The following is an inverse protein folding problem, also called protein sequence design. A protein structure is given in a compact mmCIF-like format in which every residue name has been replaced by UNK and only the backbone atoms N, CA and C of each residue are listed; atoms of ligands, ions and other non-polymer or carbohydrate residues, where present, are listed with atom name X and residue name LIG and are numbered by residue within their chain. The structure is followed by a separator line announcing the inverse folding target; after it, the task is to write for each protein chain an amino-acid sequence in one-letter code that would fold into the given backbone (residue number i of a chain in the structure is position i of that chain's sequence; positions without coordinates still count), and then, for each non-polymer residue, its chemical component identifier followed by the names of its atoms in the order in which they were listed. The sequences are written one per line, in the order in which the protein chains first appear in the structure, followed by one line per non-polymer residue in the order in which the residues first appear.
data_IF_301119969990
#
_entry.id   IF_301119969990
#
_cell.length_a   1.000
_cell.length_b   1.000
_cell.length_c   1.000
_cell.angle_alpha   90.00
_cell.angle_beta   90.00
_cell.angle_gamma   90.00
#
_symmetry.space_group_name_H-M   'P 1'
#
loop_
_entity.id
_entity.type
_entity.pdbx_description
1 polymer ?
#
# COMPACT_ATOMS: atom_id res chain seq x y z
N UNK A 1 -22.64 -32.22 28.22
CA UNK A 1 -22.99 -31.92 26.75
C UNK A 1 -21.85 -31.04 26.03
N UNK A 2 -21.00 -32.01 25.79
CA UNK A 2 -19.89 -31.31 25.14
C UNK A 2 -19.57 -30.40 24.12
N UNK A 3 -18.59 -29.09 24.22
CA UNK A 3 -18.49 -27.99 23.76
C UNK A 3 -17.17 -28.96 22.91
N UNK A 4 -17.03 -29.60 21.89
CA UNK A 4 -16.06 -29.44 20.78
C UNK A 4 -15.50 -27.97 20.05
N UNK A 5 -14.22 -27.84 20.87
CA UNK A 5 -13.70 -26.60 20.27
C UNK A 5 -12.73 -27.39 18.88
N UNK A 6 -13.43 -26.92 17.56
CA UNK A 6 -12.46 -27.37 16.45
C UNK A 6 -11.25 -26.22 16.15
N UNK A 7 -10.24 -26.96 16.81
CA UNK A 7 -9.12 -26.69 16.71
C UNK A 7 -8.18 -26.92 15.65
N UNK A 8 -8.48 -25.02 15.04
CA UNK A 8 -7.85 -25.64 13.01
C UNK A 8 -6.74 -26.12 13.35
N UNK A 9 -5.55 -27.38 12.69
CA UNK A 9 -4.61 -27.70 12.68
C UNK A 9 -3.54 -26.53 12.15
N UNK A 10 -2.82 -26.14 13.01
CA UNK A 10 -1.64 -25.15 12.45
C UNK A 10 -0.82 -25.18 11.14
N UNK A 11 -1.98 -25.09 9.92
CA UNK A 11 -1.39 -25.11 8.51
C UNK A 11 0.08 -24.32 8.35
N UNK A 12 1.37 -25.43 7.61
CA UNK A 12 2.48 -24.28 7.30
C UNK A 12 2.14 -23.02 6.76
N UNK A 13 2.59 -21.97 7.02
CA UNK A 13 2.61 -20.69 6.93
C UNK A 13 2.54 -20.91 5.27
N UNK A 14 1.46 -20.60 5.04
CA UNK A 14 1.55 -20.31 3.18
C UNK A 14 2.47 -18.84 2.75
N UNK A 15 3.09 -19.24 2.21
CA UNK A 15 3.71 -17.55 2.04
C UNK A 15 2.91 -16.98 1.06
N UNK A 16 2.49 -15.78 1.46
CA UNK A 16 1.23 -14.85 0.42
C UNK A 16 1.86 -14.72 -0.96
N UNK A 17 2.89 -14.27 -0.84
CA UNK A 17 3.45 -14.54 -2.87
C UNK A 17 3.22 -15.53 -3.36
N UNK A 18 3.72 -16.49 -3.09
CA UNK A 18 3.02 -17.58 -3.61
C UNK A 18 2.10 -17.91 -3.99
N UNK A 19 1.13 -18.13 -3.32
CA UNK A 19 -0.16 -18.19 -3.41
C UNK A 19 -0.77 -16.84 -3.68
N UNK A 20 -0.49 -15.99 -4.05
CA UNK A 20 -0.96 -14.20 -5.07
C UNK A 20 -0.55 -14.91 -6.24
N UNK A 21 0.65 -15.44 -6.73
CA UNK A 21 1.11 -15.27 -8.44
C UNK A 21 0.36 -16.92 -8.74
N UNK A 22 0.39 -17.87 -8.06
CA UNK A 22 0.63 -19.30 -8.58
C UNK A 22 -1.03 -19.87 -8.52
N UNK A 23 -1.99 -19.09 -7.83
CA UNK A 23 -3.15 -19.61 -7.21
C UNK A 23 -4.42 -19.20 -8.38
N UNK A 24 -5.65 -19.86 -8.38
CA UNK A 24 -6.50 -19.64 -8.85
C UNK A 24 -7.54 -18.54 -8.17
N UNK A 25 -7.69 -17.84 -9.20
CA UNK A 25 -8.60 -16.82 -8.76
C UNK A 25 -9.99 -16.55 -8.93
N UNK A 26 -10.84 -16.93 -7.65
CA UNK A 26 -12.17 -17.01 -7.99
C UNK A 26 -12.93 -15.65 -7.34
N UNK A 27 -13.93 -15.05 -7.63
CA UNK A 27 -14.71 -13.93 -7.52
C UNK A 27 -15.43 -14.21 -6.29
N UNK A 28 -15.67 -13.61 -5.24
CA UNK A 28 -16.43 -14.10 -4.15
C UNK A 28 -17.61 -12.82 -4.04
N UNK A 29 -17.25 -11.54 -4.29
CA UNK A 29 -17.55 -10.62 -4.08
C UNK A 29 -17.37 -8.98 -4.98
N UNK A 30 -18.17 -7.83 -5.14
CA UNK A 30 -17.67 -6.71 -5.66
C UNK A 30 -17.76 -5.88 -4.10
N UNK A 31 -16.36 -5.13 -4.06
CA UNK A 31 -16.08 -4.20 -2.78
C UNK A 31 -17.42 -2.99 -2.52
N UNK A 32 -17.77 -2.61 -1.54
CA UNK A 32 -19.01 -1.75 -1.75
C UNK A 32 -18.00 -0.06 -1.53
N UNK A 33 -18.55 0.80 -2.02
CA UNK A 33 -17.78 2.19 -1.76
C UNK A 33 -16.45 2.23 -2.37
N UNK A 34 -16.02 0.81 -3.27
CA UNK A 34 -14.98 1.33 -4.42
C UNK A 34 -15.59 2.24 -5.62
N UNK A 35 -14.40 3.08 -5.95
CA UNK A 35 -14.92 3.85 -6.84
C UNK A 35 -14.38 3.46 -8.20
N UNK A 36 -13.43 2.47 -7.96
CA UNK A 36 -13.27 1.26 -9.24
C UNK A 36 -13.66 0.27 -9.13
N UNK A 37 -13.79 -0.74 -9.92
CA UNK A 37 -14.46 -2.13 -9.67
C UNK A 37 -13.22 -2.92 -9.21
N UNK A 38 -13.10 -2.91 -7.77
CA UNK A 38 -12.21 -3.53 -6.65
C UNK A 38 -13.76 -4.77 -6.50
N UNK A 39 -12.50 -6.39 -6.09
CA UNK A 39 -13.34 -7.72 -6.16
C UNK A 39 -12.56 -7.81 -5.05
N UNK A 40 -13.46 -8.85 -3.82
CA UNK A 40 -12.79 -10.09 -3.11
C UNK A 40 -13.15 -10.97 -3.60
N UNK A 41 -11.59 -11.34 -3.55
CA UNK A 41 -11.48 -13.01 -4.31
C UNK A 41 -11.08 -14.39 -2.99
N UNK A 42 -11.40 -15.26 -3.21
CA UNK A 42 -10.63 -16.31 -2.86
C UNK A 42 -9.43 -16.68 -3.80
N UNK A 43 -8.24 -16.96 -3.71
CA UNK A 43 -7.30 -17.43 -4.22
C UNK A 43 -6.59 -18.55 -3.76
N UNK A 44 -6.38 -19.95 -4.28
CA UNK A 44 -6.35 -21.53 -4.89
C UNK A 44 -5.22 -21.72 -5.14
N UNK A 45 -4.61 -22.58 -4.07
CA UNK A 45 -3.61 -23.01 -4.96
C UNK A 45 -3.14 -24.55 -3.98
N UNK A 46 -3.39 -25.40 -5.01
CA UNK A 46 -3.60 -26.98 -4.20
C UNK A 46 -4.68 -27.24 -2.90
N UNK A 47 -4.37 -27.17 -1.83
CA UNK A 47 -4.98 -27.59 -0.73
C UNK A 47 -4.91 -25.69 0.06
N UNK A 48 -4.21 -25.03 -0.51
CA UNK A 48 -4.32 -23.64 0.30
C UNK A 48 -5.15 -22.30 -0.50
N UNK A 49 -5.51 -21.79 0.64
CA UNK A 49 -6.65 -21.11 0.50
C UNK A 49 -6.49 -19.66 1.00
N UNK A 50 -6.85 -18.69 0.60
CA UNK A 50 -6.64 -17.16 0.84
C UNK A 50 -7.53 -15.91 0.66
N UNK A 51 -7.71 -15.21 1.11
CA UNK A 51 -8.28 -14.27 0.65
C UNK A 51 -7.59 -12.73 -0.13
N UNK A 52 -7.56 -11.85 -0.93
CA UNK A 52 -7.50 -11.31 -1.69
C UNK A 52 -7.87 -9.94 -2.59
N UNK A 53 -7.37 -8.84 -2.57
CA UNK A 53 -8.34 -7.79 -2.94
C UNK A 53 -7.77 -8.02 -4.53
N UNK A 54 -8.69 -7.75 -5.32
CA UNK A 54 -8.34 -7.98 -7.30
C UNK A 54 -9.06 -6.82 -7.74
N UNK A 55 -7.99 -6.36 -8.57
CA UNK A 55 -8.50 -4.81 -9.30
C UNK A 55 -8.09 -4.75 -10.75
N UNK A 56 -9.08 -5.40 -11.51
CA UNK A 56 -8.86 -5.93 -12.97
C UNK A 56 -8.67 -4.06 -13.89
N UNK A 57 -7.82 -4.16 -14.70
CA UNK A 57 -7.51 -3.18 -15.24
C UNK A 57 -8.79 -2.39 -16.35
N UNK A 58 -9.34 -3.35 -16.72
CA UNK A 58 -10.29 -2.96 -17.24
C UNK A 58 -11.61 -2.33 -16.34
N UNK A 59 -11.46 -1.83 -14.83
CA UNK A 59 -12.01 -1.41 -14.03
C UNK A 59 -11.82 -0.31 -13.31
N UNK A 60 -10.85 -0.02 -13.85
CA UNK A 60 -10.35 1.28 -13.63
C UNK A 60 -11.13 2.51 -14.20
N UNK A 61 -11.43 3.37 -13.73
CA UNK A 61 -11.94 4.56 -14.67
C UNK A 61 -10.97 5.51 -15.01
N UNK A 62 -11.08 6.15 -15.94
CA UNK A 62 -10.46 6.94 -16.70
C UNK A 62 -10.13 8.71 -15.42
N UNK A 63 -8.63 8.53 -15.26
CA UNK A 63 -8.57 10.14 -14.47
C UNK A 63 -8.13 11.12 -15.03
N UNK A 64 -8.28 12.24 -15.40
CA UNK A 64 -7.56 13.49 -16.07
C UNK A 64 -6.32 13.96 -15.69
N UNK A 65 -5.50 13.07 -14.53
CA UNK A 65 -4.54 13.90 -13.55
C UNK A 65 -3.61 12.36 -13.62
N UNK A 66 -4.20 11.06 -13.84
CA UNK A 66 -3.61 10.01 -13.69
C UNK A 66 -3.52 9.45 -15.06
N UNK A 67 -2.63 8.47 -15.62
CA UNK A 67 -2.46 7.71 -16.33
C UNK A 67 -3.12 6.67 -16.69
N UNK A 68 -3.64 5.66 -17.19
CA UNK A 68 -4.54 4.72 -17.25
C UNK A 68 -2.75 3.64 -16.75
N UNK A 69 -3.45 2.49 -15.71
CA UNK A 69 -2.77 1.24 -15.23
C UNK A 69 -2.71 1.46 -13.61
N UNK A 70 -3.46 2.27 -13.05
CA UNK A 70 -3.31 1.98 -11.49
C UNK A 70 -3.09 0.40 -11.02
N UNK A 71 -3.68 -0.39 -11.73
CA UNK A 71 -3.19 -1.90 -11.04
C UNK A 71 -1.82 -1.68 -10.54
N UNK A 72 -1.15 -1.12 -11.87
CA UNK A 72 0.37 -1.01 -11.70
C UNK A 72 1.30 -0.15 -10.78
N UNK A 73 0.23 0.88 -10.11
CA UNK A 73 0.89 1.34 -9.34
C UNK A 73 0.42 0.78 -7.67
N UNK A 74 -0.12 0.06 -7.84
CA UNK A 74 -0.81 -0.68 -6.64
C UNK A 74 0.40 -1.85 -6.04
N UNK A 75 0.95 -2.46 -7.36
CA UNK A 75 1.96 -3.25 -7.91
C UNK A 75 3.13 -2.52 -7.10
N UNK A 76 3.75 -1.13 -7.69
CA UNK A 76 4.64 -0.49 -7.43
C UNK A 76 4.82 -0.22 -6.33
N UNK A 77 3.87 0.44 -5.13
CA UNK A 77 3.61 0.74 -4.19
C UNK A 77 4.54 -0.60 -3.17
N UNK A 78 3.81 -1.78 -3.50
CA UNK A 78 4.50 -2.91 -2.65
C UNK A 78 5.64 -3.16 -3.28
N UNK A 79 5.72 -2.96 -3.88
CA UNK A 79 7.43 -3.39 -4.73
C UNK A 79 8.69 -1.86 -4.02
N UNK A 80 8.18 -0.68 -3.76
CA UNK A 80 8.88 0.02 -3.28
C UNK A 80 8.79 -0.40 -1.28
N UNK A 81 7.96 -0.59 -0.70
CA UNK A 81 7.81 -0.99 0.47
C UNK A 81 8.83 -2.18 0.73
N UNK A 82 8.56 -3.19 0.02
CA UNK A 82 9.62 -4.16 0.38
C UNK A 82 10.90 -4.16 0.01
N UNK A 83 11.49 -3.49 -1.19
CA UNK A 83 12.60 -3.22 -1.13
C UNK A 83 13.28 -2.24 -0.63
N UNK A 84 12.54 -1.76 -0.12
CA UNK A 84 13.21 -0.34 0.98
C UNK A 84 13.29 -0.73 2.58
N UNK A 85 12.43 -2.03 2.68
CA UNK A 85 12.51 -2.32 4.13
C UNK A 85 11.18 -1.89 5.10
N UNK A 86 10.73 -1.10 4.41
CA UNK A 86 9.98 -0.33 5.08
C UNK A 86 8.43 -0.93 5.77
N UNK A 87 8.66 -2.06 4.79
CA UNK A 87 6.85 -3.20 4.94
C UNK A 87 5.66 -2.47 5.18
N UNK A 88 5.27 -1.79 4.84
CA UNK A 88 4.22 -1.07 5.27
C UNK A 88 3.42 -1.29 4.11
N UNK A 89 3.02 -1.96 3.00
CA UNK A 89 2.03 -2.11 2.01
C UNK A 89 1.66 -3.86 2.06
N UNK A 90 0.62 -4.39 1.99
CA UNK A 90 0.89 -5.94 2.30
C UNK A 90 1.02 -6.40 0.55
N UNK A 91 1.30 -7.79 0.43
CA UNK A 91 2.11 -8.55 -0.40
C UNK A 91 1.18 -8.38 -1.66
N UNK A 92 1.43 -7.61 -2.63
CA UNK A 92 0.35 -7.24 -4.24
C UNK A 92 1.51 -7.98 -5.16
N UNK A 93 0.85 -8.59 -6.13
CA UNK A 93 1.49 -8.89 -7.46
C UNK A 93 0.87 -8.57 -8.46
N UNK A 94 1.37 -8.75 -9.85
CA UNK A 94 0.30 -8.48 -10.98
C UNK A 94 0.23 -9.25 -11.40
N UNK A 95 -0.74 -9.65 -11.73
CA UNK A 95 -1.74 -11.03 -12.39
C UNK A 95 -2.13 -10.34 -14.31
N UNK A 96 -1.53 -11.42 -15.07
CA UNK A 96 -1.83 -11.52 -16.43
C UNK A 96 -2.96 -12.03 -16.87
N UNK A 97 -3.13 -12.63 -15.66
CA UNK A 97 -4.57 -13.52 -16.33
C UNK A 97 -5.22 -13.34 -15.15
N UNK A 98 -6.47 -12.95 -15.03
CA UNK A 98 -7.87 -13.22 -13.80
C UNK A 98 -8.90 -13.29 -14.35
N UNK A 99 -10.33 -13.18 -13.54
CA UNK A 99 -11.02 -13.34 -14.45
C UNK A 99 -11.89 -12.29 -15.11
N UNK A 100 -11.40 -11.09 -14.92
CA UNK A 100 -11.60 -10.09 -15.95
C UNK A 100 -10.70 -9.58 -16.43
N UNK A 101 -9.44 -10.30 -16.22
CA UNK A 101 -7.98 -9.93 -17.15
C UNK A 101 -7.25 -9.30 -16.40
N UNK A 102 -6.13 -8.32 -16.75
CA UNK A 102 -4.98 -8.37 -15.99
C UNK A 102 -5.20 -7.35 -14.98
N UNK A 103 -4.19 -7.55 -13.76
CA UNK A 103 -4.86 -6.37 -12.46
C UNK A 103 -3.49 -6.67 -11.56
N UNK A 104 -3.81 -6.18 -10.58
CA UNK A 104 -2.93 -5.91 -9.42
C UNK A 104 -3.93 -7.37 -8.52
N UNK A 105 -3.46 -7.63 -7.97
CA UNK A 105 -3.31 -8.71 -6.86
C UNK A 105 -3.13 -8.98 -5.42
N UNK A 106 -3.52 -8.02 -4.15
CA UNK A 106 -3.16 -7.76 -2.70
C UNK A 106 -3.54 -8.79 -1.63
N UNK A 107 -2.31 -9.20 -1.24
CA UNK A 107 -3.22 -9.51 0.00
C UNK A 107 -4.13 -9.53 0.94
N UNK A 108 -5.43 -10.14 1.17
CA UNK A 108 -6.44 -9.24 2.00
C UNK A 108 -6.18 -9.00 3.75
N UNK A 109 -6.08 -7.67 4.53
CA UNK A 109 -5.73 -7.50 5.50
C UNK A 109 -6.94 -7.64 6.18
N UNK A 110 -7.27 -8.66 7.67
CA UNK A 110 -7.94 -8.44 8.24
C UNK A 110 -7.98 -7.40 9.64
N UNK A 111 -8.88 -6.86 9.52
CA UNK A 111 -8.49 -5.71 10.03
C UNK A 111 -9.94 -5.42 10.92
N UNK A 112 -10.02 -4.03 12.02
CA UNK A 112 -11.11 -3.58 12.95
C UNK A 112 -11.08 -2.31 11.67
N UNK A 113 -12.37 -2.32 10.74
CA UNK A 113 -12.43 -1.65 9.84
C UNK A 113 -13.49 -0.01 10.54
N UNK A 114 -13.60 -0.28 11.80
CA UNK A 114 -13.95 0.93 12.47
C UNK A 114 -12.87 1.81 12.83
N UNK A 115 -11.83 0.88 13.01
CA UNK A 115 -10.34 2.29 13.45
C UNK A 115 -10.49 2.20 12.01
N UNK A 116 -9.41 3.61 11.96
CA UNK A 116 -8.71 4.62 11.37
C UNK A 116 -7.15 5.18 11.53
N UNK A 117 -6.37 5.85 10.71
CA UNK A 117 -5.33 6.47 11.04
C UNK A 117 -5.52 7.48 12.82
N UNK A 118 -6.81 8.09 12.68
CA UNK A 118 -6.58 9.32 13.53
C UNK A 118 -6.80 8.50 14.83
N UNK A 119 -8.01 7.51 15.08
CA UNK A 119 -8.09 6.99 16.30
C UNK A 119 -7.01 5.61 16.32
N UNK A 120 -6.24 5.57 15.91
CA UNK A 120 -4.98 4.54 15.78
C UNK A 120 -3.89 5.12 16.01
N UNK A 121 -3.66 6.60 15.91
CA UNK A 121 -2.93 8.04 16.32
C UNK A 121 -3.03 8.24 17.95
N UNK A 122 -4.35 8.57 18.30
CA UNK A 122 -4.61 8.84 19.39
C UNK A 122 -4.67 7.57 20.57
N UNK A 123 -4.85 6.33 20.00
CA UNK A 123 -5.17 5.29 20.81
C UNK A 123 -4.09 4.58 21.00
N UNK A 124 -3.08 4.65 20.65
CA UNK A 124 -1.95 3.56 19.68
C UNK A 124 -0.50 4.19 19.68
N UNK A 125 0.41 4.62 21.01
CA UNK A 125 1.62 4.75 20.51
C UNK A 125 2.71 3.94 20.14
N UNK A 126 2.34 3.36 20.57
CA UNK A 126 2.79 1.62 19.79
C UNK A 126 3.19 1.48 18.48
N UNK A 127 1.92 2.03 17.46
CA UNK A 127 2.04 1.93 16.00
C UNK A 127 2.84 3.26 15.67
N UNK A 128 3.53 4.45 16.48
CA UNK A 128 3.84 5.98 15.76
C UNK A 128 4.84 5.51 14.74
N UNK A 129 6.27 4.39 15.19
CA UNK A 129 7.06 3.97 14.47
C UNK A 129 7.03 3.83 13.28
N UNK A 130 5.25 2.38 13.23
CA UNK A 130 4.62 2.39 11.54
C UNK A 130 4.11 3.19 11.05
N UNK A 131 3.48 4.44 11.74
CA UNK A 131 3.39 5.87 11.17
C UNK A 131 3.82 6.65 10.51
N UNK A 132 4.82 6.31 11.33
CA UNK A 132 6.34 8.00 10.23
C UNK A 132 7.21 6.44 9.48
N UNK A 133 7.24 5.16 9.39
CA UNK A 133 7.61 4.72 8.35
C UNK A 133 6.39 4.50 6.78
N UNK A 134 5.21 4.70 7.08
CA UNK A 134 3.95 4.94 6.19
C UNK A 134 4.15 6.32 5.92
N UNK A 135 4.13 7.15 6.55
CA UNK A 135 4.73 8.45 6.09
C UNK A 135 6.01 8.89 5.31
N UNK A 136 7.30 8.24 5.71
CA UNK A 136 8.09 7.92 4.80
C UNK A 136 7.68 7.57 3.23
N UNK A 137 7.03 6.34 3.92
CA UNK A 137 6.48 5.53 2.19
C UNK A 137 5.99 6.86 1.47
N UNK A 138 4.60 7.14 1.74
CA UNK A 138 3.61 8.14 1.06
C UNK A 138 4.40 9.48 0.74
N UNK A 139 5.84 9.74 1.49
CA UNK A 139 6.41 11.00 0.57
C UNK A 139 7.27 10.66 -0.65
N UNK A 140 7.75 9.29 -0.53
CA UNK A 140 8.90 8.72 -1.67
C UNK A 140 7.87 7.94 -2.21
N UNK A 141 6.50 7.32 -2.54
CA UNK A 141 5.77 7.32 -3.51
C UNK A 141 4.89 8.58 -4.06
N UNK A 142 4.74 9.85 -3.66
CA UNK A 142 4.04 10.62 -4.05
C UNK A 142 2.62 10.38 -3.44
N UNK A 143 2.33 9.71 -2.62
CA UNK A 143 0.77 9.28 -2.71
C UNK A 143 -0.71 10.31 -2.86
N UNK A 144 -0.99 10.42 -3.32
CA UNK A 144 -1.68 11.52 -3.65
C UNK A 144 -3.62 11.25 -2.60
N UNK A 145 -3.65 10.21 -2.27
CA UNK A 145 -4.95 9.73 -1.55
C UNK A 145 -4.60 9.03 -0.53
N UNK A 146 -4.03 9.06 0.07
CA UNK A 146 -3.42 8.34 1.69
C UNK A 146 -4.80 9.20 3.12
N UNK A 147 -6.00 8.38 2.46
CA UNK A 147 -6.95 8.26 3.59
C UNK A 147 -7.11 7.69 5.12
N UNK A 148 -7.45 8.07 6.20
CA UNK A 148 -7.46 7.53 7.39
C UNK A 148 -8.28 6.19 7.30
N UNK A 149 -8.93 5.64 6.43
CA UNK A 149 -9.28 3.83 6.66
C UNK A 149 -8.49 3.53 5.38
N UNK A 150 -7.24 4.44 4.86
CA UNK A 150 -6.43 3.10 4.10
C UNK A 150 -5.26 3.03 5.17
N UNK A 151 -5.31 3.17 6.31
CA UNK A 151 -4.29 2.83 7.29
C UNK A 151 -5.13 1.23 8.14
N UNK A 152 -4.64 0.66 8.33
CA UNK A 152 -5.67 -1.21 8.91
C UNK A 152 -3.84 -1.64 9.89
N UNK A 153 -4.64 -1.86 10.68
CA UNK A 153 -3.64 -2.44 11.50
C UNK A 153 -4.36 -4.90 11.85
N UNK A 154 -3.60 -4.88 11.05
CA UNK A 154 -3.47 -6.70 10.88
C UNK A 154 -3.82 -7.27 12.00
N UNK A 155 -3.39 -8.54 12.08
CA UNK A 155 -4.05 -9.54 13.85
C UNK A 155 -2.45 -10.27 14.57
N UNK A 156 -1.63 -9.59 13.69
CA UNK A 156 -0.06 -9.60 13.88
C UNK A 156 0.62 -8.36 14.69
N UNK A 157 -0.76 -7.27 14.77
CA UNK A 157 -0.57 -6.04 15.20
C UNK A 157 0.13 -4.75 14.22
N UNK A 158 0.88 -5.37 12.87
CA UNK A 158 1.75 -4.74 11.77
C UNK A 158 0.15 -3.51 11.23
N UNK A 159 0.95 -2.41 10.81
CA UNK A 159 0.08 -0.96 10.23
C UNK A 159 0.48 -1.43 8.27
N UNK A 160 -1.00 -1.28 8.18
CA UNK A 160 -0.73 -1.84 6.61
C UNK A 160 -1.27 -0.64 5.58
N UNK A 161 -0.96 -0.44 4.69
CA UNK A 161 -1.39 0.78 4.19
C UNK A 161 -2.07 0.40 2.86
N UNK A 162 -3.55 0.47 2.31
CA UNK A 162 -3.93 -0.05 1.50
C UNK A 162 -4.67 1.17 0.18
N UNK A 163 -4.79 0.35 -1.05
CA UNK A 163 -5.27 1.93 -1.72
C UNK A 163 -3.93 2.75 -2.58
N UNK A 164 -3.15 1.89 -3.03
CA UNK A 164 -2.51 2.85 -3.16
C UNK A 164 -2.25 2.87 -4.88
N UNK A 165 -3.05 2.98 -5.28
CA UNK A 165 -3.36 2.80 -7.18
C UNK A 165 -2.95 4.71 -7.46
N UNK A 166 -2.97 5.65 -6.91
CA UNK A 166 -2.82 6.87 -6.75
C UNK A 166 -1.25 7.51 -6.34
N UNK A 167 -0.19 6.37 -6.50
CA UNK A 167 1.03 6.80 -6.33
C UNK A 167 1.96 7.10 -7.35
N UNK A 168 3.22 7.66 -7.16
CA UNK A 168 4.12 7.68 -8.39
C UNK A 168 3.42 8.49 -9.42
N UNK A 169 2.85 9.97 -9.10
CA UNK A 169 2.72 11.06 -10.24
C UNK A 169 4.05 11.80 -9.86
N UNK A 170 4.99 12.19 -11.55
CA UNK A 170 5.85 13.33 -12.00
C UNK A 170 5.57 14.54 -11.07
N UNK A 171 4.24 14.72 -10.94
CA UNK A 171 3.88 16.13 -10.20
C UNK A 171 3.88 16.19 -9.16
N UNK A 172 4.31 17.12 -7.99
CA UNK A 172 4.23 17.11 -6.52
C UNK A 172 2.35 17.50 -6.11
N UNK A 173 2.54 15.93 -5.78
CA UNK A 173 0.54 16.23 -5.32
C UNK A 173 0.02 15.37 -4.02
N UNK A 174 1.54 15.06 -3.27
CA UNK A 174 1.15 14.63 -2.02
C UNK A 174 -0.15 14.70 -1.10
N UNK A 175 -1.36 14.15 -0.77
CA UNK A 175 -1.83 14.44 -0.27
C UNK A 175 -2.21 13.08 1.11
N UNK A 176 -1.78 13.29 2.18
CA UNK A 176 -2.00 11.92 3.32
C UNK A 176 -2.51 12.75 4.51
N UNK A 177 -3.41 11.85 5.18
CA UNK A 177 -3.75 12.20 6.67
C UNK A 177 -2.34 11.83 7.62
N UNK A 178 -1.25 11.98 7.35
CA UNK A 178 -0.50 11.71 8.32
C UNK A 178 0.75 12.94 8.04
N UNK A 179 0.17 13.93 8.97
CA UNK A 179 1.01 15.23 8.74
C UNK A 179 1.53 15.58 10.67
N UNK A 180 1.28 14.51 11.83
CA UNK A 180 1.66 14.81 13.24
C UNK A 180 3.13 15.19 13.21
N UNK A 181 3.70 14.18 12.52
CA UNK A 181 4.80 14.14 12.67
C UNK A 181 5.56 15.47 11.93
N UNK A 182 4.93 16.33 11.30
CA UNK A 182 5.26 17.31 10.52
C UNK A 182 6.86 18.69 11.49
N UNK A 183 7.57 18.42 10.77
CA UNK A 183 8.97 19.38 11.88
C UNK A 183 9.80 18.19 12.59
N UNK A 184 9.28 17.01 12.69
CA UNK A 184 10.11 15.77 13.31
C UNK A 184 11.46 15.85 12.54
N UNK A 185 12.59 15.05 13.24
CA UNK A 185 14.05 14.61 12.82
C UNK A 185 13.06 12.88 12.00
N UNK A 186 13.32 12.77 10.69
CA UNK A 186 13.14 11.13 10.11
C UNK A 186 14.51 10.03 10.84
N UNK A 187 14.45 9.20 11.60
CA UNK A 187 14.87 8.47 11.67
C UNK A 187 15.68 8.08 10.89
N UNK A 188 17.31 7.87 11.58
CA UNK A 188 18.28 7.22 10.16
C UNK A 188 17.94 6.01 9.75
N UNK A 189 17.59 5.03 10.21
CA UNK A 189 17.16 3.77 9.26
C UNK A 189 16.01 4.04 8.53
N UNK A 190 14.73 4.98 8.70
CA UNK A 190 13.89 5.48 7.33
C UNK A 190 14.83 6.13 6.31
N UNK A 191 15.74 6.68 6.35
CA UNK A 191 16.73 7.54 5.67
C UNK A 191 17.20 6.62 5.20
N UNK A 192 17.80 6.02 5.25
CA UNK A 192 19.17 4.88 5.20
C UNK A 192 17.94 3.38 4.63
N UNK A 193 17.56 3.59 4.56
CA UNK A 193 16.13 2.44 3.69
C UNK A 193 15.52 3.03 2.49
N UNK A 194 15.12 4.31 2.16
CA UNK A 194 15.34 4.58 1.25
C UNK A 194 16.08 5.66 0.18
N UNK A 195 17.22 5.54 1.05
CA UNK A 195 18.36 6.36 0.32
C UNK A 195 18.90 5.60 -0.84
N UNK A 196 18.82 4.47 -1.04
CA UNK A 196 19.42 3.64 -2.46
C UNK A 196 18.70 4.08 -3.68
N UNK A 197 17.56 4.37 -3.59
CA UNK A 197 16.87 4.28 -4.41
C UNK A 197 17.13 5.66 -5.04
N UNK A 198 17.75 6.46 -4.33
CA UNK A 198 18.61 7.97 -4.90
C UNK A 198 18.96 7.75 -6.44
N UNK A 199 20.08 7.10 -6.56
CA UNK A 199 20.95 6.74 -7.54
C UNK A 199 20.71 5.13 -8.16
N UNK A 200 19.89 4.21 -7.41
CA UNK A 200 19.52 3.04 -8.13
C UNK A 200 18.28 2.18 -7.90
N UNK A 201 17.10 2.73 -8.97
CA UNK A 201 15.64 1.74 -8.32
C UNK A 201 16.15 0.48 -9.04
N UNK A 202 15.38 -0.38 -8.12
CA UNK A 202 15.41 -1.83 -8.39
C UNK A 202 14.88 -1.98 -9.57
N UNK A 203 15.36 -2.55 -10.67
CA UNK A 203 14.43 -3.04 -12.18
C UNK A 203 12.86 -3.47 -12.12
N UNK A 204 12.50 -4.59 -10.98
CA UNK A 204 11.25 -4.73 -10.63
C UNK A 204 10.37 -3.45 -10.78
N UNK A 205 10.50 -2.29 -9.79
CA UNK A 205 9.95 -1.05 -9.62
C UNK A 205 10.24 0.20 -10.93
N UNK A 206 11.00 0.16 -11.68
CA UNK A 206 11.20 1.00 -12.85
C UNK A 206 10.72 0.07 -13.60
N UNK A 207 10.52 -0.94 -13.88
CA UNK A 207 9.89 -1.79 -14.73
C UNK A 207 8.12 -1.14 -15.35
N UNK A 208 7.84 -0.61 -13.98
CA UNK A 208 6.31 -0.43 -13.99
C UNK A 208 5.89 1.24 -13.28
N UNK A 209 6.72 2.11 -13.63
CA UNK A 209 7.08 3.43 -13.63
C UNK A 209 7.64 4.00 -15.04
N UNK A 210 7.02 5.58 -15.49
CA UNK A 210 7.37 6.02 -16.87
C UNK A 210 9.04 6.37 -16.43
N UNK A 211 9.41 7.31 -17.05
CA UNK A 211 10.89 7.91 -16.85
C UNK A 211 10.90 8.89 -16.07
N UNK A 212 10.06 9.93 -16.85
CA UNK A 212 9.66 11.21 -15.41
C UNK A 212 8.76 10.76 -14.05
N UNK A 213 8.53 10.12 -14.08
CA UNK A 213 8.02 9.20 -12.83
C UNK A 213 9.02 8.71 -11.75
N UNK A 214 10.27 8.00 -12.71
CA UNK A 214 11.75 7.38 -11.91
C UNK A 214 12.23 9.12 -11.42
N UNK A 215 12.57 10.10 -12.24
CA UNK A 215 13.50 11.30 -12.17
C UNK A 215 12.53 11.98 -10.75
N UNK A 216 11.27 11.88 -10.53
CA UNK A 216 10.83 12.66 -9.49
C UNK A 216 10.52 11.74 -8.54
N UNK A 217 10.51 10.44 -7.88
CA UNK A 217 11.05 9.67 -7.36
C UNK A 217 12.40 9.85 -6.42
N UNK A 218 13.31 9.51 -7.54
CA UNK A 218 14.74 9.91 -7.01
C UNK A 218 15.04 11.16 -6.56
N UNK A 219 14.13 12.30 -6.87
CA UNK A 219 14.57 13.76 -6.36
C UNK A 219 13.38 14.12 -4.99
N UNK A 220 12.63 13.58 -5.06
CA UNK A 220 11.86 13.24 -3.61
C UNK A 220 12.91 12.80 -2.53
N UNK A 221 13.90 11.44 -3.27
CA UNK A 221 14.34 10.87 -2.17
C UNK A 221 15.51 11.42 -2.06
N UNK A 222 16.23 12.37 -2.51
CA UNK A 222 17.07 13.23 -2.55
C UNK A 222 16.81 14.61 -1.51
N UNK A 223 15.47 14.59 -2.08
CA UNK A 223 14.58 16.36 -0.85
C UNK A 223 15.28 15.43 0.22
N UNK A 224 14.38 14.65 0.41
CA UNK A 224 13.88 13.75 2.18
C UNK A 224 14.80 13.60 2.77
N UNK A 225 15.92 12.75 2.67
CA UNK A 225 17.75 12.39 3.15
C UNK A 225 18.51 13.76 3.05
N UNK A 226 18.09 14.93 2.55
CA UNK A 226 19.11 15.86 2.45
C UNK A 226 18.30 16.68 3.53
N UNK A 227 16.75 16.98 3.56
CA UNK A 227 16.00 17.51 5.03
C UNK A 227 16.16 16.92 6.24
N UNK A 228 15.90 15.57 6.28
CA UNK A 228 16.33 14.93 7.43
C UNK A 228 15.02 14.79 8.02
N UNK A 229 14.26 15.90 7.91
CA UNK A 229 12.53 16.02 8.74
C UNK A 229 11.99 15.70 7.77
N UNK A 230 10.26 15.42 8.72
CA UNK A 230 8.80 14.87 7.88
C UNK A 230 8.58 16.21 7.35
N UNK A 231 7.87 16.54 6.09
CA UNK A 231 7.28 17.89 5.75
C UNK A 231 6.06 18.17 6.48
N UNK A 232 6.18 19.69 6.63
CA UNK A 232 5.08 20.43 7.09
C UNK A 232 3.93 20.66 6.20
N UNK A 233 2.46 20.71 6.48
CA UNK A 233 1.68 21.03 5.58
C UNK A 233 1.10 22.59 5.95
N UNK A 234 1.65 23.54 6.22
CA UNK A 234 1.40 25.05 6.29
C UNK A 234 0.30 25.50 5.87
N UNK A 235 -0.19 24.79 4.29
CA UNK A 235 -1.43 25.22 4.27
C UNK A 235 -2.38 24.48 4.16
N UNK A 236 -2.77 23.76 5.16
CA UNK A 236 -3.74 22.41 5.66
C UNK A 236 -4.80 21.84 4.04
N UNK A 237 -4.53 22.52 2.94
CA UNK A 237 -5.05 21.73 1.76
C UNK A 237 -4.38 20.49 1.01
N UNK A 238 -3.18 19.81 2.23
CA UNK A 238 -3.04 18.37 1.36
C UNK A 238 -3.24 17.34 2.02
N UNK A 239 -4.84 16.83 2.40
CA UNK A 239 -5.48 16.62 2.92
C UNK A 239 -6.20 15.32 1.50
N UNK A 240 -6.42 14.37 1.61
CA UNK A 240 -7.71 13.91 0.86
C UNK A 240 -8.70 14.08 1.09
N UNK A 241 -9.50 14.05 0.28
CA UNK A 241 -10.83 13.90 0.20
C UNK A 241 -11.84 13.09 -0.45
N UNK A 242 -12.71 12.33 0.29
CA UNK A 242 -13.00 12.62 2.03
C UNK A 242 -11.85 12.21 2.82
N UNK A 243 -11.74 12.57 4.12
CA UNK A 243 -10.20 12.23 5.01
C UNK A 243 -10.63 10.56 5.35
N UNK A 244 -11.82 10.13 5.39
CA UNK A 244 -12.28 8.61 5.61
C UNK A 244 -12.69 8.25 4.57
#
# INVERSE_FOLDING_TARGET
MSSDELTQPAGEHVDPLTILQRGTIEIVGRMPWSSNATFLVSVVDGDDTARAIYKPARGERPLWDFPSGLFKREVGAYVLSAVTGLNVIPPTVLRSEGPLGEGSLQWFVEADFAQHYFTLYEQREDLHDQMRAMAVFDIVANNTDRKSGHCLVGPDGRLWGIDNGLCFAAESKLRTVIWEFGGEPIADELLNAVRPLRDDLPVTLAALLDADEIDALQERVDDLVTQGTFPIDATGRRYPWPLV
#
